data_IF_776693830530
#
_entry.id   IF_776693830530
#
_cell.length_a   1.000
_cell.length_b   1.000
_cell.length_c   1.000
_cell.angle_alpha   90.00
_cell.angle_beta   90.00
_cell.angle_gamma   90.00
#
_symmetry.space_group_name_H-M   'P 1'
#
loop_
_entity.id
_entity.type
_entity.pdbx_description
1 polymer ?
#
# COMPACT_ATOMS: atom_id res chain seq x y z
N UNK A 1 -18.60 42.89 0.89
CA UNK A 1 -18.12 43.00 -0.13
C UNK A 1 -17.14 43.86 -0.37
N UNK A 2 -15.95 44.09 0.33
CA UNK A 2 -14.37 44.47 0.46
C UNK A 2 -14.10 45.01 -0.73
N UNK A 3 -14.44 46.18 -1.71
CA UNK A 3 -13.59 46.54 -2.58
C UNK A 3 -11.88 46.62 -1.97
N UNK A 4 -11.19 46.01 -2.75
CA UNK A 4 -10.05 45.64 -2.79
C UNK A 4 -9.12 46.86 -3.28
N UNK A 5 -9.09 48.54 -3.02
CA UNK A 5 -8.38 49.36 -3.53
C UNK A 5 -7.19 49.01 -3.69
N UNK A 6 -6.89 49.15 -5.25
CA UNK A 6 -5.34 48.60 -5.63
C UNK A 6 -4.91 49.97 -5.53
N UNK A 7 -3.60 50.43 -4.86
CA UNK A 7 -2.69 51.10 -5.11
C UNK A 7 -1.43 51.05 -5.97
N UNK A 8 -0.97 51.90 -7.00
CA UNK A 8 -0.49 51.88 -7.94
C UNK A 8 0.62 51.66 -7.11
N UNK A 9 2.09 51.51 -7.55
CA UNK A 9 3.22 51.34 -7.26
C UNK A 9 4.50 51.62 -8.41
N UNK A 10 5.27 52.43 -8.32
CA UNK A 10 6.43 52.81 -9.44
C UNK A 10 7.48 52.37 -8.92
N UNK A 11 8.08 51.36 -9.73
CA UNK A 11 9.70 50.92 -9.98
C UNK A 11 10.32 52.37 -9.66
N UNK A 12 11.50 52.48 -8.85
CA UNK A 12 12.64 53.48 -8.65
C UNK A 12 14.17 52.70 -9.02
N UNK A 13 13.88 51.36 -8.44
CA UNK A 13 15.41 51.17 -8.52
C UNK A 13 15.55 49.35 -8.17
N UNK A 14 16.71 48.94 -8.15
CA UNK A 14 17.26 47.87 -7.58
C UNK A 14 18.44 48.01 -6.54
N UNK A 15 18.22 47.26 -5.20
CA UNK A 15 19.01 47.77 -4.04
C UNK A 15 20.49 47.31 -4.65
N UNK A 16 21.49 47.55 -4.16
CA UNK A 16 22.90 47.06 -4.65
C UNK A 16 22.93 45.54 -3.99
N UNK A 17 23.27 44.86 -4.40
CA UNK A 17 23.44 43.07 -4.39
C UNK A 17 22.43 42.35 -5.05
N UNK A 18 21.14 43.22 -5.84
CA UNK A 18 20.18 42.92 -6.68
C UNK A 18 18.98 41.62 -6.32
N UNK A 19 19.35 41.54 -4.82
CA UNK A 19 18.23 41.14 -4.24
C UNK A 19 16.81 41.42 -4.00
N UNK A 20 16.23 42.87 -4.05
CA UNK A 20 15.61 43.40 -3.93
C UNK A 20 15.22 44.14 -5.23
N UNK A 21 13.65 44.80 -5.34
CA UNK A 21 13.36 45.86 -5.91
C UNK A 21 12.97 46.81 -5.65
N UNK A 22 12.97 47.77 -5.29
CA UNK A 22 12.51 49.36 -4.75
C UNK A 22 11.46 50.03 -5.17
N UNK A 23 10.43 49.74 -5.06
CA UNK A 23 9.39 50.35 -5.14
C UNK A 23 8.70 51.89 -4.96
N UNK A 24 8.49 52.75 -4.97
CA UNK A 24 7.61 53.93 -3.91
C UNK A 24 6.34 53.74 -4.45
N UNK A 25 5.47 54.45 -3.64
CA UNK A 25 3.91 55.05 -3.62
C UNK A 25 4.02 56.35 -4.35
N UNK A 26 3.04 57.13 -5.71
CA UNK A 26 3.34 57.95 -5.91
C UNK A 26 2.42 58.80 -5.09
N UNK A 27 1.70 58.62 -4.37
CA UNK A 27 0.91 59.47 -3.35
C UNK A 27 1.42 59.99 -1.94
N UNK A 28 2.18 58.92 -1.90
CA UNK A 28 2.87 59.32 -0.68
C UNK A 28 4.04 59.25 -0.18
N UNK A 29 5.13 58.63 -1.26
CA UNK A 29 6.46 58.97 -1.38
C UNK A 29 6.89 57.75 -0.92
N UNK A 30 6.03 56.77 -0.51
CA UNK A 30 6.41 55.28 0.47
C UNK A 30 7.35 54.78 -0.04
N UNK A 31 8.25 54.33 0.48
CA UNK A 31 8.93 53.42 -0.39
C UNK A 31 8.80 51.64 0.14
N UNK A 32 8.46 50.10 -0.56
CA UNK A 32 8.71 49.44 -0.25
C UNK A 32 9.49 48.44 -1.05
N UNK A 33 10.47 47.89 -0.85
CA UNK A 33 11.04 46.46 -0.97
C UNK A 33 10.13 45.11 -0.98
N UNK A 34 10.73 44.84 -2.50
CA UNK A 34 10.09 43.52 -2.93
C UNK A 34 11.16 42.42 -3.31
N UNK A 35 10.97 41.61 -2.89
CA UNK A 35 11.87 40.33 -3.11
C UNK A 35 12.76 40.29 -4.80
N UNK A 36 13.59 40.00 -5.13
CA UNK A 36 13.40 39.81 -6.58
C UNK A 36 13.75 38.25 -7.01
N UNK A 37 12.97 37.54 -6.67
CA UNK A 37 12.63 36.33 -6.69
C UNK A 37 11.69 35.79 -8.22
N UNK A 38 11.39 34.44 -8.46
CA UNK A 38 11.34 33.86 -9.08
C UNK A 38 9.54 34.58 -9.71
N UNK A 39 8.80 34.64 -8.72
CA UNK A 39 7.31 35.48 -8.75
C UNK A 39 7.37 36.48 -9.33
N UNK A 40 8.05 37.59 -8.82
CA UNK A 40 8.25 38.64 -9.57
C UNK A 40 8.68 38.67 -10.86
N UNK A 41 9.96 37.40 -10.92
CA UNK A 41 10.32 37.24 -11.88
C UNK A 41 9.42 37.19 -13.47
N UNK A 42 8.74 36.17 -12.83
CA UNK A 42 7.47 35.57 -13.54
C UNK A 42 6.06 36.59 -14.25
N UNK A 43 6.02 37.24 -13.01
CA UNK A 43 5.03 38.10 -13.07
C UNK A 43 5.73 39.44 -14.18
N UNK A 44 6.32 39.90 -14.03
CA UNK A 44 7.29 40.76 -14.97
C UNK A 44 6.83 40.17 -16.25
N UNK A 45 7.17 39.19 -16.53
CA UNK A 45 7.08 38.68 -18.39
C UNK A 45 6.16 38.37 -18.39
N UNK A 46 4.83 38.20 -17.68
CA UNK A 46 3.56 37.82 -17.73
C UNK A 46 3.29 36.56 -18.02
N UNK A 47 3.96 35.37 -17.37
CA UNK A 47 3.99 33.56 -17.72
C UNK A 47 3.40 33.41 -16.60
N UNK A 48 1.65 33.80 -16.60
CA UNK A 48 0.84 33.55 -15.49
C UNK A 48 0.70 31.28 -15.38
N UNK A 49 1.11 30.95 -16.55
CA UNK A 49 1.55 29.45 -16.32
C UNK A 49 2.67 29.65 -15.19
N UNK A 50 3.67 30.14 -15.50
CA UNK A 50 4.92 30.05 -14.75
C UNK A 50 4.60 30.62 -12.89
N UNK A 51 3.76 31.50 -12.99
CA UNK A 51 3.48 31.53 -11.65
C UNK A 51 2.51 31.28 -10.70
N UNK A 52 1.93 30.11 -11.56
CA UNK A 52 0.21 29.08 -11.36
C UNK A 52 2.02 27.76 -10.54
N UNK A 53 2.85 27.75 -11.12
CA UNK A 53 4.01 26.59 -11.21
C UNK A 53 5.09 26.76 -10.11
N UNK A 54 5.11 28.30 -9.66
CA UNK A 54 5.98 28.94 -8.78
C UNK A 54 5.32 28.41 -7.10
N UNK A 55 3.61 29.19 -7.24
CA UNK A 55 2.84 29.14 -6.44
C UNK A 55 2.78 27.41 -5.76
N UNK A 56 2.52 26.91 -6.58
CA UNK A 56 3.01 24.94 -6.48
C UNK A 56 4.02 24.64 -5.91
N UNK A 57 5.34 25.00 -6.29
CA UNK A 57 6.45 25.19 -5.64
C UNK A 57 6.70 25.73 -4.36
N UNK A 58 5.98 26.73 -4.31
CA UNK A 58 5.99 27.48 -2.64
C UNK A 58 5.37 26.20 -1.48
N UNK A 59 4.57 26.12 -2.24
CA UNK A 59 3.19 25.04 -1.33
C UNK A 59 3.92 23.37 -1.65
N UNK A 60 5.44 23.40 -1.65
CA UNK A 60 5.84 22.55 -1.00
C UNK A 60 5.53 21.93 0.11
N UNK A 61 4.07 22.13 0.95
CA UNK A 61 3.71 21.49 2.04
C UNK A 61 2.65 20.47 0.80
N UNK A 62 2.92 19.17 1.89
CA UNK A 62 2.03 18.07 1.41
C UNK A 62 0.56 19.03 1.30
N UNK A 63 0.16 18.06 0.19
CA UNK A 63 -1.59 18.76 0.33
C UNK A 63 -2.08 17.72 1.05
N UNK A 64 -3.17 18.18 1.80
CA UNK A 64 -4.24 17.42 2.53
C UNK A 64 -4.57 16.26 2.56
N UNK A 65 -4.77 15.99 0.91
CA UNK A 65 -4.92 14.31 -0.11
C UNK A 65 -4.34 13.82 0.04
N UNK A 66 -2.93 14.08 0.07
CA UNK A 66 -1.57 13.54 0.11
C UNK A 66 -1.50 12.66 1.30
N UNK A 67 -1.50 13.44 2.21
CA UNK A 67 -1.37 13.24 3.93
C UNK A 67 -2.46 12.28 4.22
N UNK A 68 -3.63 12.19 3.47
CA UNK A 68 -4.38 11.43 3.54
C UNK A 68 -4.06 9.90 2.77
N UNK A 69 -3.84 10.35 1.75
CA UNK A 69 -3.68 8.84 1.11
C UNK A 69 -2.35 8.08 1.87
N UNK A 70 -1.74 9.06 2.19
CA UNK A 70 -0.40 8.33 3.18
C UNK A 70 -0.93 7.57 4.30
N UNK A 71 -1.56 8.30 4.88
CA UNK A 71 -2.21 7.94 6.35
C UNK A 71 -3.55 6.51 5.68
N UNK A 72 -4.06 6.93 4.78
CA UNK A 72 -4.66 5.19 4.54
C UNK A 72 -3.84 4.28 3.37
N UNK A 73 -2.96 4.58 3.35
CA UNK A 73 -1.57 3.39 2.91
C UNK A 73 -0.96 2.74 4.07
N UNK A 74 -1.44 3.26 5.55
CA UNK A 74 -0.95 2.62 6.64
C UNK A 74 0.35 3.60 7.07
N UNK A 75 1.01 4.49 6.71
CA UNK A 75 1.90 5.32 7.37
C UNK A 75 1.17 6.08 8.64
N UNK A 76 1.70 6.34 9.63
CA UNK A 76 1.82 6.76 10.76
C UNK A 76 1.92 8.42 10.56
N UNK A 77 1.40 8.90 11.65
CA UNK A 77 1.23 10.56 11.67
C UNK A 77 2.89 11.02 11.78
N UNK A 78 3.74 10.54 12.40
CA UNK A 78 5.28 11.02 12.73
C UNK A 78 5.78 10.72 11.26
N UNK A 79 5.74 9.61 10.85
CA UNK A 79 5.97 9.10 9.44
C UNK A 79 5.79 10.26 8.38
N UNK A 80 4.70 10.45 7.98
CA UNK A 80 3.99 11.40 7.35
C UNK A 80 4.76 12.55 7.36
N UNK A 81 4.80 13.43 8.74
CA UNK A 81 5.08 14.50 9.48
C UNK A 81 6.91 14.07 8.37
N UNK A 82 7.53 13.96 9.03
CA UNK A 82 9.29 13.48 9.03
C UNK A 82 9.26 13.91 7.69
N UNK A 83 9.30 12.90 6.89
CA UNK A 83 9.32 12.50 5.38
C UNK A 83 8.81 13.87 4.70
N UNK A 84 7.59 14.68 4.97
CA UNK A 84 7.05 15.97 4.29
C UNK A 84 7.30 16.92 4.93
N UNK A 85 8.52 17.36 5.70
CA UNK A 85 8.75 18.31 6.33
C UNK A 85 7.80 19.02 6.74
N UNK A 86 6.77 18.42 7.49
CA UNK A 86 4.98 19.10 7.86
C UNK A 86 5.14 18.76 9.31
N UNK A 87 4.79 20.10 9.92
CA UNK A 87 4.18 19.79 11.43
C UNK A 87 3.50 19.07 11.78
N UNK A 88 3.58 18.30 12.81
CA UNK A 88 2.79 16.66 13.42
C UNK A 88 1.69 17.49 13.73
N UNK A 89 1.23 19.27 13.84
CA UNK A 89 -0.39 19.22 14.51
C UNK A 89 -0.51 19.29 12.95
N UNK A 90 0.09 19.99 11.82
CA UNK A 90 -1.11 20.11 10.61
C UNK A 90 -1.85 18.89 10.18
N UNK A 91 -0.54 17.51 10.32
CA UNK A 91 -1.26 16.29 9.86
C UNK A 91 -2.38 15.50 10.92
N UNK A 92 -1.74 15.95 11.79
CA UNK A 92 -3.13 15.47 12.70
C UNK A 92 -4.33 15.79 12.76
N UNK A 93 -4.32 17.10 12.20
CA UNK A 93 -5.80 17.60 11.70
C UNK A 93 -6.59 17.13 10.46
N UNK A 94 -5.65 16.39 9.41
CA UNK A 94 -6.15 15.67 8.29
C UNK A 94 -6.14 14.22 8.47
N UNK A 95 -5.37 13.29 9.06
CA UNK A 95 -5.26 12.22 9.72
C UNK A 95 -6.22 11.44 10.44
N UNK A 96 -6.93 12.34 11.06
CA UNK A 96 -8.23 11.96 12.66
C UNK A 96 -9.37 11.24 11.30
N UNK A 97 -10.14 11.98 10.41
CA UNK A 97 -10.53 11.05 9.55
C UNK A 97 -10.37 10.04 9.22
N UNK A 98 -9.06 9.97 8.64
CA UNK A 98 -8.64 8.18 8.08
C UNK A 98 -8.20 7.58 9.02
N UNK A 99 -7.76 7.78 10.44
CA UNK A 99 -7.64 7.42 11.50
C UNK A 99 -9.17 6.39 11.47
N UNK A 100 -10.12 7.00 11.61
CA UNK A 100 -11.33 6.79 12.12
C UNK A 100 -12.23 5.75 11.01
N UNK A 101 -11.71 5.80 9.69
CA UNK A 101 -11.70 4.69 8.09
C UNK A 101 -11.15 3.94 8.45
N UNK A 102 -9.92 3.78 8.86
CA UNK A 102 -9.31 2.70 9.33
C UNK A 102 -9.61 1.36 10.21
N UNK A 103 -10.11 2.37 11.37
CA UNK A 103 -10.46 2.24 12.50
C UNK A 103 -11.98 1.30 12.22
N UNK A 104 -12.50 1.98 11.40
CA UNK A 104 -13.81 0.72 11.01
C UNK A 104 -13.39 -0.38 9.92
N UNK A 105 -12.43 -0.31 9.26
CA UNK A 105 -12.02 -1.00 8.12
C UNK A 105 -11.40 -2.53 9.45
N UNK A 106 -11.02 -1.65 10.60
CA UNK A 106 -10.13 -3.07 11.41
C UNK A 106 -11.39 -3.59 12.13
N UNK A 107 -12.02 -2.85 12.40
CA UNK A 107 -13.87 -3.45 12.73
C UNK A 107 -14.46 -4.83 11.82
N UNK A 108 -14.95 -3.88 10.53
CA UNK A 108 -15.40 -4.89 9.56
C UNK A 108 -14.48 -6.56 9.15
N UNK A 109 -13.34 -6.14 9.07
CA UNK A 109 -12.44 -7.28 9.08
C UNK A 109 -12.77 -8.20 10.42
N UNK A 110 -12.10 -7.39 11.72
CA UNK A 110 -12.83 -8.34 13.02
C UNK A 110 -13.99 -9.42 12.75
N UNK A 111 -15.08 -8.67 12.09
CA UNK A 111 -16.38 -9.26 11.67
C UNK A 111 -16.81 -10.53 10.48
N UNK A 112 -14.96 -10.26 9.40
CA UNK A 112 -15.35 -11.14 8.50
C UNK A 112 -14.64 -12.31 8.63
N UNK A 113 -15.23 -13.60 8.04
CA UNK A 113 -15.01 -14.74 8.19
C UNK A 113 -13.61 -15.50 7.52
N UNK A 114 -12.93 -15.91 8.47
CA UNK A 114 -12.20 -16.27 7.46
C UNK A 114 -12.02 -17.42 6.51
N UNK A 115 -11.29 -17.81 5.14
CA UNK A 115 -10.91 -18.84 4.34
C UNK A 115 -10.07 -19.81 4.57
N UNK A 116 -10.60 -20.61 4.88
CA UNK A 116 -9.37 -21.97 4.74
C UNK A 116 -10.02 -22.99 3.97
N UNK A 117 -8.93 -23.90 4.50
CA UNK A 117 -9.07 -24.80 3.05
C UNK A 117 -10.05 -25.91 2.56
N UNK A 118 -10.95 -25.99 3.54
CA UNK A 118 -12.40 -26.55 3.95
C UNK A 118 -13.71 -25.54 3.42
N UNK A 119 -13.22 -24.46 3.17
CA UNK A 119 -14.47 -23.31 3.01
C UNK A 119 -14.33 -21.75 4.06
N UNK A 120 -15.02 -20.87 3.46
CA UNK A 120 -15.27 -19.81 4.55
C UNK A 120 -15.42 -20.40 6.28
N UNK A 121 -14.45 -20.03 7.06
CA UNK A 121 -15.29 -20.20 8.64
C UNK A 121 -16.64 -19.59 8.91
N UNK A 122 -17.16 -20.67 9.78
CA UNK A 122 -18.48 -20.01 10.46
C UNK A 122 -18.46 -19.26 11.66
N UNK A 123 -17.45 -18.99 12.23
CA UNK A 123 -16.66 -17.97 13.55
C UNK A 123 -16.62 -16.61 12.56
N UNK A 124 -16.59 -15.35 12.89
CA UNK A 124 -15.56 -14.32 12.77
C UNK A 124 -14.71 -14.63 13.12
N UNK A 125 -13.27 -13.48 12.29
CA UNK A 125 -12.19 -13.84 12.97
C UNK A 125 -11.86 -13.01 14.50
N UNK A 126 -12.24 -12.29 15.00
CA UNK A 126 -12.78 -11.88 16.38
C UNK A 126 -12.63 -13.46 17.36
N UNK A 127 -13.88 -13.95 16.90
CA UNK A 127 -14.17 -14.66 17.67
C UNK A 127 -13.18 -16.22 17.58
N UNK A 128 -12.73 -16.17 16.44
CA UNK A 128 -11.57 -17.58 16.01
C UNK A 128 -10.05 -17.05 16.98
N UNK A 129 -9.55 -15.73 16.71
CA UNK A 129 -8.82 -14.69 17.67
C UNK A 129 -8.69 -14.79 19.08
N UNK A 130 -10.03 -14.75 19.07
CA UNK A 130 -10.20 -14.63 21.03
C UNK A 130 -10.24 -16.28 21.52
N UNK A 131 -10.60 -16.96 21.04
CA UNK A 131 -10.28 -17.99 20.93
C UNK A 131 -9.25 -19.04 21.32
N UNK A 132 -7.80 -18.55 20.28
CA UNK A 132 -6.54 -18.78 19.83
C UNK A 132 -5.99 -17.99 21.16
N UNK A 133 -6.12 -16.86 21.61
CA UNK A 133 -5.44 -16.30 22.46
C UNK A 133 -5.93 -16.85 23.75
N UNK A 134 -7.05 -17.04 24.00
CA UNK A 134 -7.68 -17.80 25.20
C UNK A 134 -6.96 -19.25 25.59
N UNK A 135 -6.44 -20.04 24.54
CA UNK A 135 -5.94 -20.91 24.69
C UNK A 135 -4.36 -21.26 24.79
N UNK A 136 -3.90 -20.04 24.65
CA UNK A 136 -2.45 -19.99 24.76
C UNK A 136 -1.85 -18.82 25.75
N UNK A 137 -3.18 -18.83 26.79
CA UNK A 137 -2.87 -17.41 27.94
C UNK A 137 -2.75 -15.79 27.30
N UNK A 138 -3.19 -15.86 26.40
CA UNK A 138 -2.66 -14.36 25.76
C UNK A 138 -3.71 -13.30 26.02
N UNK A 139 -3.80 -12.39 26.45
CA UNK A 139 -4.69 -10.99 26.63
C UNK A 139 -5.03 -10.42 25.22
N UNK A 140 -6.24 -10.59 24.95
CA UNK A 140 -6.06 -9.71 23.66
C UNK A 140 -6.84 -8.25 24.20
N UNK A 141 -7.28 -8.00 24.99
CA UNK A 141 -7.36 -6.36 25.39
C UNK A 141 -6.39 -5.69 25.38
N UNK A 142 -5.11 -6.23 25.54
CA UNK A 142 -3.51 -5.36 25.08
C UNK A 142 -3.11 -5.64 23.81
N UNK A 143 -3.75 -6.26 22.83
CA UNK A 143 -3.55 -6.07 21.56
C UNK A 143 -4.35 -5.40 20.98
N UNK A 144 -3.50 -4.13 19.78
CA UNK A 144 -3.70 -3.30 19.05
C UNK A 144 -4.61 -3.63 17.84
N UNK A 145 -5.41 -3.47 17.09
CA UNK A 145 -5.86 -3.89 16.18
C UNK A 145 -6.05 -2.68 14.91
N UNK A 146 -5.50 -2.38 13.95
CA UNK A 146 -5.04 -1.54 12.97
C UNK A 146 -5.93 -1.75 11.29
N UNK A 147 -6.03 -1.25 10.34
CA UNK A 147 -6.40 -1.54 8.86
C UNK A 147 -5.91 -0.16 8.05
N UNK A 148 -5.26 -1.12 6.72
CA UNK A 148 -4.90 0.06 6.01
C UNK A 148 -5.21 -0.94 4.45
N UNK A 149 -5.02 0.20 3.55
CA UNK A 149 -5.36 -0.53 2.02
C UNK A 149 -3.75 -0.36 1.53
N UNK A 150 -3.97 -1.81 0.73
CA UNK A 150 -2.45 -2.46 0.23
C UNK A 150 -2.19 -1.28 -1.30
N UNK A 151 -1.58 -1.37 -1.77
CA UNK A 151 -1.30 -1.09 -3.31
C UNK A 151 -2.00 -1.41 -4.02
N UNK A 152 -2.93 -2.54 -4.05
CA UNK A 152 -4.06 -2.77 -4.74
C UNK A 152 -5.56 -2.48 -4.51
N UNK A 153 -5.90 -1.66 -3.45
CA UNK A 153 -6.37 -1.00 -2.76
C UNK A 153 -7.73 -1.88 -1.96
N UNK A 154 -6.80 -3.28 -1.68
CA UNK A 154 -8.10 -3.89 -0.65
C UNK A 154 -7.43 -3.32 0.87
N UNK A 155 -8.08 -3.70 1.60
CA UNK A 155 -7.99 -3.52 3.25
C UNK A 155 -7.41 -4.79 3.82
N UNK A 156 -5.93 -4.24 4.36
CA UNK A 156 -5.23 -5.14 5.12
C UNK A 156 -5.45 -4.83 6.38
N UNK A 157 -5.99 -6.10 7.14
CA UNK A 157 -6.26 -6.06 8.97
C UNK A 157 -5.02 -6.19 9.68
N UNK A 158 -4.63 -5.68 10.45
CA UNK A 158 -3.15 -6.39 11.46
C UNK A 158 -4.04 -6.12 12.98
N UNK A 159 -3.66 -7.09 13.29
CA UNK A 159 -3.25 -7.40 14.75
C UNK A 159 -1.85 -7.44 15.24
N UNK A 160 -1.56 -6.39 16.44
CA UNK A 160 -0.03 -6.82 17.08
C UNK A 160 -0.39 -6.38 18.12
N UNK A 161 0.71 -7.38 19.05
CA UNK A 161 0.48 -8.31 20.80
C UNK A 161 1.81 -8.40 20.59
N UNK A 162 2.04 -8.07 22.20
CA UNK A 162 3.37 -8.57 22.98
C UNK A 162 3.44 -10.14 23.35
N UNK A 163 3.83 -10.90 23.45
CA UNK A 163 4.38 -12.32 23.95
C UNK A 163 5.65 -11.60 24.57
N UNK A 164 5.57 -11.77 26.03
CA UNK A 164 6.90 -11.30 26.63
C UNK A 164 7.65 -10.67 26.56
N UNK A 165 8.71 -10.66 24.87
CA UNK A 165 9.65 -9.85 24.90
C UNK A 165 9.96 -9.90 23.16
N UNK A 166 8.49 -10.14 22.34
CA UNK A 166 8.21 -10.24 21.59
C UNK A 166 7.14 -9.34 20.91
N UNK A 167 7.10 -8.31 20.00
CA UNK A 167 5.84 -8.18 19.46
C UNK A 167 5.76 -8.38 18.10
N UNK A 168 4.60 -9.27 18.40
CA UNK A 168 3.96 -10.35 16.98
C UNK A 168 3.34 -9.28 16.36
N UNK A 169 2.85 -9.69 15.19
CA UNK A 169 1.57 -9.15 14.35
C UNK A 169 1.50 -10.16 13.32
N UNK A 170 0.27 -10.14 12.76
CA UNK A 170 -0.59 -10.94 12.39
C UNK A 170 -1.28 -10.10 11.60
N UNK A 171 -1.63 -10.43 9.75
CA UNK A 171 -1.54 -9.86 8.96
C UNK A 171 -3.23 -10.78 7.50
N UNK A 172 -4.45 -9.82 7.65
CA UNK A 172 -5.59 -10.75 6.97
C UNK A 172 -6.09 -9.26 5.89
N UNK A 173 -6.21 -9.72 4.54
CA UNK A 173 -6.65 -8.98 3.49
C UNK A 173 -8.17 -9.68 3.52
N UNK A 174 -9.11 -8.22 4.18
CA UNK A 174 -10.59 -7.99 3.76
C UNK A 174 -10.82 -7.70 3.06
N UNK A 175 -11.97 -8.69 2.32
CA UNK A 175 -12.97 -8.51 1.11
C UNK A 175 -14.51 -8.36 1.32
N UNK A 176 -15.41 -7.26 1.29
CA UNK A 176 -16.56 -6.90 1.80
C UNK A 176 -17.65 -8.02 1.10
N UNK A 177 -18.18 -8.87 1.98
CA UNK A 177 -19.20 -9.52 1.03
C UNK A 177 -21.07 -9.62 1.65
N UNK A 178 -21.57 -9.91 1.02
CA UNK A 178 -23.26 -9.75 1.26
C UNK A 178 -23.52 -10.47 2.89
N UNK A 179 -22.47 -10.70 3.15
CA UNK A 179 -22.51 -12.16 5.12
C UNK A 179 -21.58 -11.39 5.72
N UNK A 180 -20.89 -9.93 5.66
CA UNK A 180 -20.33 -9.44 6.59
C UNK A 180 -18.95 -9.14 6.37
N UNK A 181 -18.37 -9.96 4.88
CA UNK A 181 -17.43 -10.22 4.08
C UNK A 181 -16.34 -11.48 4.92
N UNK A 182 -15.21 -11.70 3.61
CA UNK A 182 -14.14 -12.64 4.22
C UNK A 182 -12.59 -12.38 4.26
N UNK A 183 -11.87 -12.70 5.08
CA UNK A 183 -10.51 -12.40 5.18
C UNK A 183 -9.64 -13.53 5.02
N UNK A 184 -8.60 -12.97 4.27
CA UNK A 184 -7.44 -13.95 4.06
C UNK A 184 -6.17 -14.12 4.49
N UNK A 185 -5.77 -15.09 5.24
CA UNK A 185 -4.23 -14.68 5.90
C UNK A 185 -3.22 -14.82 5.44
N UNK A 186 -2.31 -13.73 5.22
CA UNK A 186 -1.41 -12.80 4.43
C UNK A 186 -0.15 -13.12 4.98
N UNK A 187 -0.08 -14.12 6.09
CA UNK A 187 1.36 -14.24 6.64
C UNK A 187 1.38 -15.72 7.45
N UNK A 188 2.18 -16.40 8.03
CA UNK A 188 2.12 -17.40 8.84
C UNK A 188 1.40 -16.98 10.30
N UNK A 189 2.00 -16.26 11.06
CA UNK A 189 1.26 -15.77 12.14
C UNK A 189 -0.58 -15.88 11.92
N UNK A 190 -0.83 -14.78 10.82
CA UNK A 190 -2.53 -14.81 10.73
C UNK A 190 -3.20 -16.53 10.81
N UNK A 191 -1.86 -16.74 9.48
CA UNK A 191 -2.58 -18.84 8.73
C UNK A 191 -2.25 -19.37 10.50
N UNK A 192 -1.65 -19.27 11.46
CA UNK A 192 -1.01 -19.85 12.65
C UNK A 192 -2.75 -19.69 13.59
N UNK A 193 -3.13 -18.16 13.62
CA UNK A 193 -4.41 -17.74 14.25
C UNK A 193 -5.72 -18.02 14.28
N UNK A 194 -5.68 -18.59 12.50
CA UNK A 194 -6.90 -19.69 12.35
C UNK A 194 -7.14 -20.49 11.83
N UNK A 195 -6.35 -21.45 12.27
CA UNK A 195 -5.78 -22.63 12.77
C UNK A 195 -6.63 -23.09 13.73
N UNK A 196 -7.50 -24.08 13.80
CA UNK A 196 -8.46 -24.73 15.08
C UNK A 196 -7.53 -25.34 15.94
N UNK A 197 -6.01 -26.04 15.14
CA UNK A 197 -5.15 -26.67 16.12
C UNK A 197 -4.28 -25.61 16.94
N UNK A 198 -4.45 -24.21 16.50
CA UNK A 198 -3.42 -23.19 16.87
C UNK A 198 -3.66 -23.46 18.67
N UNK A 199 -4.43 -23.78 19.38
CA UNK A 199 -4.72 -24.10 20.92
C UNK A 199 -3.59 -25.45 21.25
N UNK A 200 -3.34 -26.51 20.23
CA UNK A 200 -2.70 -27.71 20.75
C UNK A 200 -1.56 -27.49 21.04
N UNK A 201 -0.84 -28.02 22.52
CA UNK A 201 0.40 -27.26 23.24
C UNK A 201 1.05 -28.26 21.82
N UNK A 202 2.12 -27.45 21.38
CA UNK A 202 2.98 -27.64 20.73
C UNK A 202 3.49 -29.46 21.28
N UNK A 203 3.70 -30.42 20.46
CA UNK A 203 4.43 -31.36 20.86
C UNK A 203 5.89 -30.95 21.12
N UNK A 204 6.57 -31.53 22.67
CA UNK A 204 7.65 -31.13 23.42
C UNK A 204 8.95 -31.56 21.97
N UNK A 205 9.68 -30.94 21.08
CA UNK A 205 10.91 -31.31 20.38
C UNK A 205 11.45 -32.35 21.49
N UNK A 206 11.36 -33.74 21.52
CA UNK A 206 12.14 -34.34 21.94
C UNK A 206 13.88 -33.85 21.27
N UNK A 207 14.79 -33.76 22.53
CA UNK A 207 16.27 -33.47 22.00
C UNK A 207 16.97 -35.07 21.44
N UNK A 208 16.98 -34.14 19.90
CA UNK A 208 18.21 -35.66 19.40
C UNK A 208 19.01 -35.60 19.77
N UNK A 209 19.12 -36.96 21.09
CA UNK A 209 20.30 -37.84 21.22
C UNK A 209 21.48 -37.72 20.04
N UNK A 210 22.28 -36.44 20.41
CA UNK A 210 23.93 -36.90 19.48
C UNK A 210 24.33 -37.74 19.95
N UNK A 211 23.90 -39.23 19.67
CA UNK A 211 25.29 -40.50 19.70
C UNK A 211 26.40 -39.95 19.66
N UNK A 212 27.34 -39.31 20.44
CA UNK A 212 28.57 -38.86 20.45
C UNK A 212 28.91 -40.43 21.44
N UNK A 213 29.32 -41.12 20.58
CA UNK A 213 29.73 -42.37 21.85
C UNK A 213 31.30 -42.00 22.02
N UNK A 214 31.66 -41.44 23.17
CA UNK A 214 33.01 -41.77 24.29
C UNK A 214 32.80 -43.08 25.13
N UNK A 215 32.20 -44.20 24.58
CA UNK A 215 32.79 -45.31 25.20
C UNK A 215 34.10 -45.74 24.83
N UNK A 216 35.16 -45.67 25.78
CA UNK A 216 36.23 -46.48 25.50
C UNK A 216 35.34 -48.10 25.71
N UNK A 217 35.39 -48.88 24.47
CA UNK A 217 35.44 -50.26 24.56
C UNK A 217 37.03 -50.70 24.14
N UNK A 218 37.42 -51.13 25.11
CA UNK A 218 38.54 -52.23 24.88
C UNK A 218 38.30 -53.33 23.84
N UNK A 219 39.17 -53.16 23.11
CA UNK A 219 39.47 -53.91 21.83
C UNK A 219 40.11 -54.75 22.16
N UNK A 220 39.59 -56.32 22.60
CA UNK A 220 39.94 -57.49 22.43
C UNK A 220 39.89 -57.81 21.13
N UNK A 221 41.31 -57.94 20.42
CA UNK A 221 41.67 -58.71 18.75
C UNK A 221 42.18 -59.75 18.98
N UNK A 222 40.78 -60.31 18.33
CA UNK A 222 40.58 -61.68 17.94
C UNK A 222 40.73 -61.89 16.34
N UNK A 223 41.59 -62.15 15.48
CA UNK A 223 41.86 -62.12 14.51
C UNK A 223 41.21 -63.80 13.82
N UNK A 224 40.01 -63.49 13.49
CA UNK A 224 40.14 -64.93 12.43
C UNK A 224 39.37 -64.43 11.20
N UNK A 225 39.80 -64.86 9.95
CA UNK A 225 40.03 -64.64 8.87
C UNK A 225 38.97 -65.75 8.50
N UNK A 226 37.73 -65.35 7.54
CA UNK A 226 37.36 -66.03 6.08
C UNK A 226 36.42 -65.28 5.58
N UNK A 227 36.50 -65.07 4.44
CA UNK A 227 35.95 -65.33 3.25
C UNK A 227 34.37 -64.66 3.32
N UNK A 228 33.74 -63.69 2.31
CA UNK A 228 33.36 -63.68 1.33
C UNK A 228 33.10 -62.15 0.37
N UNK A 229 33.60 -61.67 -0.51
CA UNK A 229 33.51 -60.68 -1.05
C UNK A 229 31.99 -60.11 -1.96
N UNK A 230 31.15 -59.63 -1.29
CA UNK A 230 30.12 -58.68 -2.05
C UNK A 230 30.03 -57.37 -2.18
N UNK A 231 30.34 -57.43 -3.20
CA UNK A 231 30.58 -55.72 -4.27
C UNK A 231 29.70 -54.70 -4.38
N UNK A 232 29.77 -53.83 -3.08
CA UNK A 232 28.81 -52.67 -3.78
C UNK A 232 29.05 -52.14 -5.00
N UNK A 233 28.24 -51.48 -6.08
CA UNK A 233 28.26 -51.36 -7.34
C UNK A 233 28.41 -50.04 -7.54
N UNK A 234 29.50 -49.59 -7.95
CA UNK A 234 29.91 -48.13 -8.28
C UNK A 234 28.93 -47.29 -9.40
N UNK A 235 28.34 -45.80 -8.62
CA UNK A 235 28.30 -45.33 -9.19
C UNK A 235 28.90 -45.18 -10.36
N UNK A 236 28.12 -45.09 -11.80
CA UNK A 236 28.46 -44.64 -13.03
C UNK A 236 28.02 -43.48 -13.25
N UNK A 237 28.94 -42.44 -13.21
CA UNK A 237 29.01 -41.26 -14.12
C UNK A 237 29.03 -41.17 -15.79
N UNK A 238 27.81 -41.21 -16.11
CA UNK A 238 27.59 -41.14 -17.72
C UNK A 238 27.72 -40.06 -17.63
N UNK A 239 28.58 -39.17 -18.58
CA UNK A 239 28.20 -38.41 -19.55
C UNK A 239 27.47 -38.89 -20.84
N UNK A 240 26.01 -37.82 -20.58
CA UNK A 240 25.12 -37.78 -22.06
C UNK A 240 25.62 -36.45 -22.28
N UNK A 241 26.56 -36.63 -23.68
CA UNK A 241 26.27 -35.62 -24.69
C UNK A 241 25.14 -35.26 -25.67
N UNK A 242 24.73 -34.14 -25.27
CA UNK A 242 23.87 -33.79 -26.85
C UNK A 242 24.23 -32.83 -27.28
N UNK A 243 24.33 -33.17 -28.74
CA UNK A 243 24.75 -33.15 -29.77
C UNK A 243 23.71 -31.34 -30.45
N UNK A 244 25.26 -30.74 -30.96
CA UNK A 244 24.66 -29.41 -31.82
C UNK A 244 23.80 -29.81 -33.15
N UNK A 245 22.15 -29.48 -33.20
CA UNK A 245 21.63 -29.47 -34.64
C UNK A 245 21.39 -27.79 -34.69
N UNK A 246 22.31 -27.48 -35.85
CA UNK A 246 22.12 -26.22 -36.35
C UNK A 246 20.81 -25.95 -37.43
N UNK A 247 19.67 -25.26 -37.59
CA UNK A 247 19.28 -25.05 -38.42
C UNK A 247 19.23 -23.49 -38.95
N UNK A 248 20.10 -22.89 -39.81
CA UNK A 248 20.32 -21.62 -40.66
C UNK A 248 18.57 -22.09 -41.44
N UNK A 249 17.86 -21.17 -41.67
CA UNK A 249 17.47 -20.45 -43.05
C UNK A 249 17.08 -19.14 -42.73
N UNK A 250 17.67 -18.45 -43.63
CA UNK A 250 17.68 -16.75 -43.35
C UNK A 250 16.09 -15.97 -43.98
N UNK A 251 16.69 -15.04 -43.55
CA UNK A 251 16.29 -13.65 -44.61
C UNK A 251 15.12 -13.33 -45.38
N UNK A 252 14.39 -11.97 -45.07
CA UNK A 252 13.09 -11.68 -45.74
C UNK A 252 11.98 -10.65 -45.84
N UNK A 253 12.78 -9.44 -45.52
CA UNK A 253 11.62 -8.31 -45.72
C UNK A 253 10.74 -7.89 -44.84
N UNK A 254 10.65 -6.68 -44.51
CA UNK A 254 10.22 -5.45 -43.69
C UNK A 254 9.09 -5.14 -44.79
N UNK A 255 8.00 -4.93 -44.25
CA UNK A 255 7.36 -3.60 -45.20
C UNK A 255 6.32 -2.73 -44.03
N UNK A 256 6.79 -1.00 -44.41
CA UNK A 256 6.17 0.10 -44.18
C UNK A 256 4.37 0.23 -43.25
N UNK A 257 4.41 1.26 -43.20
CA UNK A 257 3.30 1.80 -41.96
C UNK A 257 1.98 1.63 -42.90
N UNK A 258 0.92 1.04 -42.33
CA UNK A 258 -0.37 1.41 -42.91
C UNK A 258 -0.76 2.89 -42.19
N UNK A 259 -1.51 3.54 -43.04
CA UNK A 259 -1.83 5.12 -42.97
C UNK A 259 -3.48 4.36 -42.67
N UNK A 260 -4.45 5.46 -41.39
CA UNK A 260 -5.25 5.37 -41.00
C UNK A 260 -6.46 5.89 -41.93
N UNK A 261 -7.48 4.81 -42.29
CA UNK A 261 -8.64 5.49 -42.94
C UNK A 261 -9.55 6.99 -42.20
N UNK A 262 -9.62 7.57 -42.71
CA UNK A 262 -10.56 8.85 -42.04
C UNK A 262 -12.17 8.40 -42.52
N UNK A 263 -12.98 8.50 -41.78
CA UNK A 263 -14.58 8.12 -42.05
C UNK A 263 -15.42 9.47 -41.31
N UNK A 264 -16.26 9.86 -42.52
CA UNK A 264 -16.91 10.89 -42.55
C UNK A 264 -18.21 10.87 -41.73
N UNK A 265 -19.37 11.61 -41.42
CA UNK A 265 -20.53 11.49 -40.54
C UNK A 265 -21.37 11.32 -41.08
N UNK A 266 -22.16 9.94 -40.44
CA UNK A 266 -23.58 9.35 -40.91
C UNK A 266 -24.22 9.66 -39.60
N UNK A 267 -25.91 10.07 -40.31
CA UNK A 267 -26.85 10.49 -39.22
C UNK A 267 -27.19 9.23 -38.74
N UNK A 268 -27.97 9.32 -37.43
CA UNK A 268 -29.09 8.74 -37.36
C UNK A 268 -29.10 7.72 -36.39
N UNK A 269 -29.59 7.74 -34.83
CA UNK A 269 -30.94 7.46 -34.23
C UNK A 269 -30.82 6.02 -33.94
N UNK A 270 -30.89 5.26 -32.56
CA UNK A 270 -31.33 4.67 -31.76
C UNK A 270 -30.85 4.67 -30.25
N UNK A 271 -32.00 5.31 -29.81
CA UNK A 271 -31.91 4.93 -27.88
C UNK A 271 -31.46 4.72 -27.13
N UNK A 272 -30.71 5.97 -26.64
CA UNK A 272 -30.04 5.75 -25.00
C UNK A 272 -30.91 5.81 -24.07
N UNK A 273 -31.10 5.24 -23.08
CA UNK A 273 -31.95 4.92 -21.78
C UNK A 273 -32.44 5.94 -21.23
N UNK A 274 -32.77 7.18 -20.95
CA UNK A 274 -33.23 8.05 -19.74
C UNK A 274 -33.22 7.67 -18.84
N UNK A 275 -31.73 8.46 -18.33
CA UNK A 275 -31.30 8.61 -16.84
C UNK A 275 -32.40 9.29 -16.12
N UNK A 276 -33.28 8.89 -15.05
CA UNK A 276 -34.01 9.69 -14.61
C UNK A 276 -33.47 10.93 -13.75
N UNK A 277 -34.36 12.39 -13.63
CA UNK A 277 -33.98 13.24 -13.28
C UNK A 277 -33.88 13.31 -11.95
N UNK A 278 -32.85 14.18 -11.41
CA UNK A 278 -32.46 13.85 -10.14
C UNK A 278 -33.65 13.99 -9.35
N UNK A 279 -35.18 15.18 -9.51
CA UNK A 279 -36.00 15.27 -9.07
C UNK A 279 -37.02 14.16 -8.47
N UNK A 280 -36.75 13.14 -9.33
CA UNK A 280 -37.60 11.93 -9.76
C UNK A 280 -36.91 11.23 -8.36
N UNK A 281 -35.59 10.76 -8.31
CA UNK A 281 -35.21 10.39 -6.67
C UNK A 281 -35.83 10.92 -5.74
N UNK A 282 -35.32 12.06 -5.75
CA UNK A 282 -35.89 13.32 -4.29
C UNK A 282 -37.61 12.74 -3.86
N UNK A 283 -38.20 13.02 -4.87
CA UNK A 283 -39.63 12.88 -4.68
C UNK A 283 -40.54 11.49 -4.92
N UNK A 284 -39.93 10.79 -5.05
CA UNK A 284 -40.41 8.77 -5.19
C UNK A 284 -41.63 8.85 -6.26
N UNK A 285 -41.38 9.27 -7.10
CA UNK A 285 -42.43 9.60 -8.06
C UNK A 285 -42.40 9.05 -9.27
N UNK A 286 -42.53 7.67 -9.57
CA UNK A 286 -42.34 7.11 -11.17
C UNK A 286 -43.13 7.49 -12.40
N UNK A 287 -42.37 8.80 -13.20
CA UNK A 287 -43.01 8.96 -14.12
C UNK A 287 -43.24 8.04 -15.44
N UNK A 288 -44.49 7.32 -15.71
CA UNK A 288 -44.41 6.39 -17.03
C UNK A 288 -45.41 7.15 -17.81
N UNK A 289 -44.43 7.44 -18.80
CA UNK A 289 -45.13 7.98 -19.89
C UNK A 289 -45.50 7.17 -20.75
N UNK A 290 -46.76 7.51 -21.15
CA UNK A 290 -48.17 7.28 -22.43
C UNK A 290 -48.66 8.54 -22.59
N UNK A 291 -48.19 8.06 -24.41
CA UNK A 291 -49.53 8.48 -24.82
C UNK A 291 -47.82 9.65 -26.05
#
# INVERSE_FOLDING_TARGET
>A
MRRTNVRELRVIGLEPGGAHVVCSEPETGAKFRIPADDKLRAASRGDIARLGQIEIETDSQMRPRDIQARIRAGASIEQVAEESSVPLSRVERFAYPVLLERSRAADMAKGGHPILPDGPAVDTLAEIVGQAFRARGHDLDAAAWDAWKDEEGHWVAQLQWQAGRTVNAAHWRFQPDSHGGNVTALDDTATQLVDPDFGRSLRGLVPVPQDGACGLAEFEQDHQDDHDAAAEPPISLADDAVDDDIIEVADGAEPEPKVAPQQTPGKDKRGKPALPSWDDVLLGVRSNGRG
#
